data_IF_841654185092
#
_entry.id   IF_841654185092
#
_cell.length_a   1.000
_cell.length_b   1.000
_cell.length_c   1.000
_cell.angle_alpha   90.00
_cell.angle_beta   90.00
_cell.angle_gamma   90.00
#
_symmetry.space_group_name_H-M   'P 1'
#
loop_
_entity.id
_entity.type
_entity.pdbx_description
1 polymer ?
#
# COMPACT_ATOMS: atom_id res chain seq x y z
N UNK A 1 -8.72 13.47 3.24
CA UNK A 1 -7.80 14.59 3.20
C UNK A 1 -6.87 13.96 1.62
N UNK A 2 -6.07 12.71 1.52
CA UNK A 2 -5.30 13.23 0.08
C UNK A 2 -6.21 12.90 -1.34
N UNK A 3 -7.31 12.85 -1.06
CA UNK A 3 -7.98 12.71 -2.48
C UNK A 3 -8.19 13.75 -3.41
N UNK A 4 -7.56 15.21 -3.03
CA UNK A 4 -7.30 15.73 -4.53
C UNK A 4 -6.19 16.12 -4.23
N UNK A 5 -5.01 15.50 -3.35
CA UNK A 5 -3.50 15.82 -4.01
C UNK A 5 -3.14 14.45 -5.48
N UNK A 6 -3.77 14.92 -6.39
CA UNK A 6 -3.76 14.18 -7.74
C UNK A 6 -2.02 14.17 -8.89
N UNK A 7 -1.12 15.10 -8.00
CA UNK A 7 -0.28 15.49 -8.26
C UNK A 7 0.79 14.70 -7.74
N UNK A 8 0.47 13.97 -6.60
CA UNK A 8 1.44 13.18 -5.64
C UNK A 8 2.58 12.34 -6.15
N UNK A 9 3.69 12.22 -6.41
CA UNK A 9 4.41 10.78 -6.93
C UNK A 9 4.64 10.13 -6.05
N UNK A 10 4.80 10.51 -4.40
CA UNK A 10 5.76 9.82 -3.37
C UNK A 10 4.59 9.76 -2.08
N UNK A 11 4.46 8.91 -1.08
CA UNK A 11 3.76 8.60 -0.15
C UNK A 11 4.39 7.53 0.92
N UNK A 12 4.74 8.73 2.11
CA UNK A 12 5.65 7.62 3.56
C UNK A 12 4.74 7.73 4.14
N UNK A 13 4.12 6.18 4.48
CA UNK A 13 3.29 5.91 5.82
C UNK A 13 3.36 4.98 6.67
N UNK A 14 5.09 4.36 6.75
CA UNK A 14 5.51 3.36 7.94
C UNK A 14 5.38 4.21 9.34
N UNK A 15 4.94 2.63 9.63
CA UNK A 15 5.12 3.27 11.26
C UNK A 15 3.54 3.46 11.71
N UNK A 16 2.43 3.31 10.91
CA UNK A 16 1.42 3.97 11.16
C UNK A 16 0.36 2.48 11.72
N UNK A 17 -1.01 2.86 12.32
CA UNK A 17 -1.84 2.03 12.45
C UNK A 17 -3.08 1.78 11.29
N UNK A 18 -2.59 1.88 9.85
CA UNK A 18 -3.31 1.75 8.91
C UNK A 18 -3.82 0.47 8.37
N UNK A 19 -5.17 0.40 8.47
CA UNK A 19 -5.57 -0.86 8.18
C UNK A 19 -6.32 -1.24 6.87
N UNK A 20 -6.50 0.30 5.93
CA UNK A 20 -6.99 0.00 4.99
C UNK A 20 -6.52 1.46 4.21
N UNK A 21 -6.53 1.60 2.30
CA UNK A 21 -5.67 2.68 1.56
C UNK A 21 -6.76 3.51 1.18
N UNK A 22 -8.22 3.03 2.05
CA UNK A 22 -9.18 4.55 1.22
C UNK A 22 -8.67 5.95 1.09
N UNK A 23 -9.18 6.02 -0.49
CA UNK A 23 -8.63 6.97 -1.19
C UNK A 23 -7.63 7.55 -1.66
N UNK A 24 -6.79 6.06 -1.37
CA UNK A 24 -4.98 6.72 -2.73
C UNK A 24 -5.42 6.41 -3.44
N UNK A 25 -6.60 5.46 -4.20
CA UNK A 25 -6.86 5.18 -5.79
C UNK A 25 -7.03 6.46 -6.51
N UNK A 26 -7.60 7.61 -5.78
CA UNK A 26 -7.39 8.77 -6.78
C UNK A 26 -6.15 9.70 -6.57
N UNK A 27 -5.07 8.62 -6.55
CA UNK A 27 -3.46 9.52 -6.76
C UNK A 27 -3.29 8.47 -7.64
N UNK A 28 -4.00 8.81 -9.23
CA UNK A 28 -3.42 8.32 -10.16
C UNK A 28 -1.74 8.32 -10.74
N UNK A 29 -0.92 9.23 -10.42
CA UNK A 29 0.12 9.64 -10.35
C UNK A 29 1.00 9.02 -9.07
N UNK A 30 0.60 8.49 -8.36
CA UNK A 30 1.41 7.99 -7.48
C UNK A 30 2.46 6.36 -7.56
N UNK A 31 3.83 6.96 -7.33
CA UNK A 31 4.87 6.08 -8.06
C UNK A 31 5.46 5.21 -6.95
N UNK A 32 5.74 6.04 -6.01
CA UNK A 32 6.11 5.11 -4.37
C UNK A 32 4.95 5.40 -3.46
N UNK A 33 4.86 4.31 -2.72
CA UNK A 33 4.00 4.21 -1.47
C UNK A 33 4.57 3.27 -0.41
N UNK A 34 5.19 3.67 0.76
CA UNK A 34 5.37 3.07 1.69
C UNK A 34 4.27 2.68 2.93
N UNK A 35 3.75 1.52 2.65
CA UNK A 35 3.44 1.43 4.28
C UNK A 35 3.45 0.50 5.14
N UNK A 36 4.86 0.11 4.74
CA UNK A 36 5.62 -0.58 5.96
C UNK A 36 5.31 -0.38 7.51
N UNK A 37 5.35 -1.85 8.18
CA UNK A 37 5.04 -1.83 9.58
C UNK A 37 3.61 -1.04 9.88
N UNK A 38 2.55 -1.11 9.27
CA UNK A 38 0.96 -0.89 9.67
C UNK A 38 0.28 -2.16 9.82
N UNK A 39 -0.69 -1.94 9.68
CA UNK A 39 -1.92 -2.81 10.03
C UNK A 39 -2.78 -3.50 8.94
N UNK A 40 -1.94 -4.02 7.69
CA UNK A 40 -3.20 -3.94 6.39
C UNK A 40 -3.32 -5.30 6.78
N UNK A 41 -4.20 -6.04 6.90
CA UNK A 41 -4.50 -7.62 6.93
C UNK A 41 -5.29 -8.28 5.98
N UNK A 42 -6.15 -7.73 4.92
CA UNK A 42 -6.12 -8.56 3.69
C UNK A 42 -5.98 -7.59 2.24
N UNK A 43 -6.11 -8.38 1.42
CA UNK A 43 -5.63 -8.12 -0.28
C UNK A 43 -6.82 -7.12 -0.91
N UNK A 44 -8.53 -7.67 0.02
CA UNK A 44 -9.07 -6.76 -0.15
C UNK A 44 -8.88 -5.08 -0.19
N UNK A 45 -8.44 -5.01 0.60
CA UNK A 45 -7.50 -3.34 1.23
C UNK A 45 -6.64 -3.05 -0.20
N UNK A 46 -5.85 -4.01 -0.63
CA UNK A 46 -4.99 -3.80 -1.55
C UNK A 46 -5.43 -3.77 -2.84
N UNK A 47 -6.81 -4.08 -2.87
CA UNK A 47 -7.43 -4.19 -4.33
C UNK A 47 -7.88 -2.85 -4.64
N UNK A 48 -8.08 -1.98 -3.68
CA UNK A 48 -8.07 -0.56 -4.39
C UNK A 48 -7.25 0.27 -4.47
N UNK A 49 -5.99 -0.10 -4.60
CA UNK A 49 -4.70 0.58 -5.14
C UNK A 49 -5.08 -0.17 -6.89
N UNK A 50 -5.89 -0.99 -7.14
CA UNK A 50 -5.16 -1.38 -8.67
C UNK A 50 -6.18 -0.27 -9.96
N UNK A 51 -6.20 1.00 -9.21
CA UNK A 51 -6.47 2.16 -10.28
C UNK A 51 -4.60 2.58 -10.54
N UNK A 52 -4.11 2.28 -9.29
CA UNK A 52 -2.57 3.36 -9.26
C UNK A 52 -1.76 2.02 -10.20
N UNK A 53 -2.38 0.80 -10.51
CA UNK A 53 -1.13 -0.08 -10.76
C UNK A 53 0.00 0.09 -12.35
N UNK A 54 -0.93 0.93 -13.11
CA UNK A 54 -0.21 1.51 -14.25
C UNK A 54 0.84 2.91 -13.91
N UNK A 55 0.55 3.18 -12.56
CA UNK A 55 1.65 4.44 -12.68
C UNK A 55 2.52 3.79 -11.03
N UNK A 56 2.18 2.96 -9.89
CA UNK A 56 2.84 2.37 -8.87
C UNK A 56 4.42 1.64 -9.62
N UNK A 57 5.18 2.02 -9.16
CA UNK A 57 6.81 1.32 -9.37
C UNK A 57 6.90 0.87 -8.05
N UNK A 58 6.87 0.91 -6.91
CA UNK A 58 7.28 0.51 -5.62
C UNK A 58 6.13 0.61 -4.82
N UNK A 59 6.28 -0.58 -4.25
CA UNK A 59 4.75 -1.03 -2.72
C UNK A 59 5.74 -1.80 -2.11
N UNK A 60 6.10 -0.68 -0.65
CA UNK A 60 6.30 -1.68 0.76
C UNK A 60 5.33 -1.72 1.10
N UNK A 61 5.21 -3.07 1.88
CA UNK A 61 4.04 -3.42 3.10
C UNK A 61 4.87 -4.74 4.11
N UNK A 62 5.98 -4.06 4.29
CA UNK A 62 7.18 -4.99 5.41
C UNK A 62 6.53 -4.75 6.78
N UNK A 63 6.00 -6.08 7.25
CA UNK A 63 5.03 -5.85 8.65
C UNK A 63 4.22 -5.24 8.84
N UNK A 64 3.34 -6.11 7.37
CA UNK A 64 1.73 -6.17 7.70
C UNK A 64 1.63 -7.47 8.00
N UNK A 65 0.48 -7.39 8.39
CA UNK A 65 -0.04 -9.10 8.54
C UNK A 65 -0.69 -9.84 7.06
N UNK A 66 -0.99 -8.88 6.25
CA UNK A 66 -0.92 -9.41 5.05
C UNK A 66 -0.10 -10.03 4.56
N UNK A 67 1.45 -9.70 4.50
CA UNK A 67 2.29 -10.73 4.19
C UNK A 67 2.37 -12.30 4.93
N UNK A 68 1.68 -12.16 6.15
CA UNK A 68 1.73 -13.60 7.01
C UNK A 68 1.18 -14.60 6.11
N UNK A 69 0.31 -14.28 4.89
CA UNK A 69 -0.11 -15.53 4.31
C UNK A 69 0.95 -15.59 2.99
N UNK A 70 1.87 -15.12 2.96
CA UNK A 70 2.98 -15.73 1.94
C UNK A 70 4.21 -16.10 2.50
N UNK A 71 3.61 -17.33 2.70
CA UNK A 71 4.15 -18.47 3.00
C UNK A 71 5.82 -18.74 3.78
N UNK A 72 6.22 -18.92 4.83
CA UNK A 72 7.11 -19.63 5.45
C UNK A 72 7.56 -20.88 4.69
N UNK A 73 7.88 -20.38 3.15
CA UNK A 73 8.25 -21.15 2.14
C UNK A 73 9.28 -21.15 1.30
N UNK A 74 9.89 -20.04 1.83
CA UNK A 74 11.39 -19.48 1.77
C UNK A 74 12.42 -19.59 2.66
N UNK A 75 12.26 -20.52 3.64
CA UNK A 75 13.32 -20.84 4.59
C UNK A 75 13.68 -22.58 4.72
N UNK A 76 13.18 -23.35 3.63
CA UNK A 76 14.00 -24.66 3.70
C UNK A 76 14.38 -24.80 2.69
#
# INVERSE_FOLDING_TARGET
GLSSCTALRELYLAGNKISDVEGLHRLLKLAVLDLSFNRVTTTKGLGQLVANYSSLKALNLLGNPVQANVGDDALR
#
